data_IF_364987749992
#
_entry.id   IF_364987749992
#
_cell.length_a   1.000
_cell.length_b   1.000
_cell.length_c   1.000
_cell.angle_alpha   90.00
_cell.angle_beta   90.00
_cell.angle_gamma   90.00
#
_symmetry.space_group_name_H-M   'P 1'
#
loop_
_entity.id
_entity.type
_entity.pdbx_description
1 polymer ?
#
# COMPACT_ATOMS: atom_id res chain seq x y z
N UNK A 1 -21.33 -8.31 -38.24
CA UNK A 1 -22.05 -7.04 -37.62
C UNK A 1 -22.65 -7.17 -36.97
N UNK A 2 -22.48 -6.67 -35.49
CA UNK A 2 -23.26 -6.68 -34.54
C UNK A 2 -23.26 -5.01 -34.41
N UNK A 3 -24.03 -4.38 -34.21
CA UNK A 3 -24.19 -2.53 -34.07
C UNK A 3 -24.52 -2.02 -33.06
N UNK A 4 -23.82 -1.83 -31.85
CA UNK A 4 -24.54 -1.75 -30.82
C UNK A 4 -24.93 -0.40 -30.84
N UNK A 5 -26.38 0.37 -30.33
CA UNK A 5 -26.94 1.53 -30.50
C UNK A 5 -27.44 2.05 -29.19
N UNK A 6 -26.25 2.75 -28.74
CA UNK A 6 -26.79 3.84 -27.57
C UNK A 6 -27.44 4.63 -27.69
N UNK A 7 -28.35 4.54 -26.61
CA UNK A 7 -29.69 4.90 -25.91
C UNK A 7 -29.10 5.91 -24.72
N UNK A 8 -28.99 7.26 -24.75
CA UNK A 8 -28.94 8.69 -23.60
C UNK A 8 -27.20 8.78 -23.12
N UNK A 9 -26.58 9.76 -24.05
CA UNK A 9 -25.36 10.69 -23.51
C UNK A 9 -24.52 9.96 -23.13
N UNK A 10 -24.36 9.11 -22.99
CA UNK A 10 -22.96 8.44 -21.82
C UNK A 10 -21.75 8.43 -23.35
N UNK A 11 -21.04 9.00 -22.98
CA UNK A 11 -19.93 8.97 -23.39
C UNK A 11 -19.16 7.76 -23.75
N UNK A 12 -18.87 7.41 -24.80
CA UNK A 12 -18.21 6.05 -25.39
C UNK A 12 -16.82 5.75 -24.47
N UNK A 13 -16.42 6.77 -24.26
CA UNK A 13 -15.46 7.06 -23.26
C UNK A 13 -15.42 6.33 -21.31
N UNK A 14 -16.86 6.70 -21.15
CA UNK A 14 -17.22 6.03 -19.69
C UNK A 14 -18.10 4.44 -19.72
N UNK A 15 -18.47 4.47 -21.26
CA UNK A 15 -18.60 2.94 -21.85
C UNK A 15 -17.71 1.77 -21.31
N UNK A 16 -16.24 2.35 -21.83
CA UNK A 16 -14.90 1.39 -21.37
C UNK A 16 -14.16 1.00 -20.24
N UNK A 17 -14.50 2.52 -19.16
CA UNK A 17 -14.14 2.35 -17.92
C UNK A 17 -15.38 0.97 -17.14
N UNK A 18 -16.25 0.44 -18.17
CA UNK A 18 -17.17 -0.91 -17.38
C UNK A 18 -17.30 -1.79 -17.57
N UNK A 19 -15.53 -1.98 -18.68
CA UNK A 19 -14.99 -3.54 -19.14
C UNK A 19 -14.18 -3.64 -18.05
N UNK A 20 -13.65 -5.35 -17.71
CA UNK A 20 -12.49 -5.41 -16.88
C UNK A 20 -11.17 -4.80 -17.33
N UNK A 21 -10.72 -3.99 -16.79
CA UNK A 21 -9.43 -2.90 -16.72
C UNK A 21 -8.50 -4.09 -17.28
N UNK A 22 -8.14 -4.01 -18.61
CA UNK A 22 -7.31 -4.51 -19.19
C UNK A 22 -5.15 -3.77 -18.60
N UNK A 23 -4.88 -4.86 -17.81
CA UNK A 23 -4.30 -4.39 -17.07
C UNK A 23 -2.50 -4.50 -17.34
N UNK A 24 -1.66 -3.86 -17.68
CA UNK A 24 -0.14 -4.01 -18.30
C UNK A 24 0.99 -3.93 -17.44
N UNK A 25 2.11 -5.04 -17.51
CA UNK A 25 2.78 -5.28 -17.00
C UNK A 25 4.18 -3.84 -17.45
N UNK A 26 5.10 -3.31 -16.67
CA UNK A 26 6.26 -2.65 -16.67
C UNK A 26 6.61 -2.93 -18.20
N UNK A 27 6.83 -3.90 -18.40
CA UNK A 27 7.98 -4.29 -19.55
C UNK A 27 6.88 -3.55 -20.85
N UNK A 28 5.33 -3.24 -20.60
CA UNK A 28 5.40 -2.69 -21.60
C UNK A 28 5.40 -1.09 -22.13
N UNK A 29 6.17 -0.75 -21.08
CA UNK A 29 5.99 0.99 -20.90
C UNK A 29 7.82 0.89 -21.17
N UNK A 30 8.66 0.05 -21.40
CA UNK A 30 10.10 -0.06 -21.35
C UNK A 30 10.38 0.56 -19.78
N UNK A 31 9.78 0.25 -19.14
CA UNK A 31 9.90 0.59 -17.17
C UNK A 31 10.54 -0.48 -16.75
N UNK A 32 12.08 -0.67 -16.10
CA UNK A 32 13.35 -1.48 -15.32
C UNK A 32 12.44 -1.97 -14.16
N UNK A 33 11.32 -2.57 -13.81
CA UNK A 33 11.40 -2.90 -11.78
C UNK A 33 12.44 -2.78 -11.21
N UNK A 34 12.31 -2.71 -10.04
CA UNK A 34 13.20 -2.67 -9.12
C UNK A 34 13.64 -4.63 -8.35
N UNK A 35 14.47 -4.87 -8.71
CA UNK A 35 14.53 -6.48 -8.58
C UNK A 35 15.10 -6.15 -7.16
N UNK A 36 13.89 -6.50 -6.04
CA UNK A 36 14.21 -6.63 -4.47
C UNK A 36 15.43 -7.49 -4.33
N UNK A 37 16.52 -7.28 -3.62
CA UNK A 37 17.80 -8.32 -3.50
C UNK A 37 17.40 -8.73 -1.85
N UNK A 38 16.62 -8.56 -1.21
CA UNK A 38 16.60 -8.78 0.30
C UNK A 38 15.27 -9.79 0.17
N UNK A 39 15.28 -10.80 1.05
CA UNK A 39 14.31 -11.73 1.22
C UNK A 39 14.75 -12.19 2.83
N UNK A 40 13.91 -11.02 3.48
CA UNK A 40 14.21 -11.47 5.24
C UNK A 40 13.69 -12.77 6.07
N UNK A 41 12.26 -13.73 5.50
CA UNK A 41 11.74 -14.42 6.01
C UNK A 41 12.51 -15.79 5.18
N UNK A 42 13.42 -15.33 4.19
CA UNK A 42 13.83 -16.96 3.43
C UNK A 42 13.06 -17.54 2.82
N UNK A 43 11.64 -16.88 2.75
CA UNK A 43 10.84 -17.40 1.78
C UNK A 43 10.84 -17.42 0.43
N UNK A 44 11.76 -17.56 -0.01
CA UNK A 44 12.21 -17.58 -1.59
C UNK A 44 11.55 -16.29 -2.65
N UNK A 45 11.21 -15.26 -1.85
CA UNK A 45 10.04 -13.99 -2.82
C UNK A 45 11.27 -13.02 -1.89
N UNK A 46 11.46 -12.12 -2.82
CA UNK A 46 12.18 -11.31 -2.22
C UNK A 46 10.71 -9.67 -0.92
N UNK A 47 11.64 -9.48 -0.36
CA UNK A 47 10.56 -8.43 0.26
C UNK A 47 9.50 -7.59 -0.77
N UNK A 48 9.76 -6.86 -1.83
CA UNK A 48 9.18 -6.43 -2.70
C UNK A 48 8.00 -7.37 -3.26
N UNK A 49 8.42 -8.68 -3.61
CA UNK A 49 7.47 -9.27 -4.13
C UNK A 49 6.21 -10.07 -2.50
N UNK A 50 7.20 -10.14 -1.53
CA UNK A 50 6.07 -10.32 -0.63
C UNK A 50 4.75 -9.06 0.05
N UNK A 51 5.77 -7.68 -0.77
CA UNK A 51 4.55 -6.60 -0.16
C UNK A 51 3.89 -6.52 -1.30
N UNK A 52 4.26 -6.87 -2.19
CA UNK A 52 2.46 -7.02 -3.40
C UNK A 52 2.15 -8.08 -2.92
N UNK A 53 2.39 -9.15 -2.98
CA UNK A 53 1.51 -10.54 -2.52
C UNK A 53 1.15 -10.19 -1.50
N UNK A 54 1.37 -9.99 -0.35
CA UNK A 54 0.81 -9.89 1.27
C UNK A 54 -0.10 -8.89 1.07
N UNK A 55 -0.21 -7.69 0.39
CA UNK A 55 -0.91 -6.37 0.51
C UNK A 55 -2.41 -6.90 -0.46
N UNK A 56 -2.09 -7.53 -1.54
CA UNK A 56 -2.92 -8.26 -2.14
C UNK A 56 -3.77 -8.93 -1.80
N UNK A 57 -3.55 -10.20 -1.09
CA UNK A 57 -4.21 -11.19 -0.44
C UNK A 57 -5.14 -10.99 0.82
N UNK A 58 -3.82 -9.59 1.64
CA UNK A 58 -4.57 -9.01 2.52
C UNK A 58 -5.83 -7.90 1.82
N UNK A 59 -5.68 -6.70 1.07
CA UNK A 59 -6.94 -6.21 0.82
C UNK A 59 -7.66 -7.30 0.12
N UNK A 60 -8.24 -8.23 -0.63
CA UNK A 60 -8.61 -9.23 -1.05
C UNK A 60 -9.61 -9.70 0.16
N UNK A 61 -8.91 -10.81 1.04
CA UNK A 61 -8.99 -10.76 2.53
C UNK A 61 -10.55 -9.66 2.89
N UNK A 62 -10.03 -8.73 2.95
CA UNK A 62 -10.37 -7.52 3.81
C UNK A 62 -12.14 -7.29 3.14
N UNK A 63 -13.22 -7.78 3.53
CA UNK A 63 -14.49 -7.96 2.86
C UNK A 63 -15.24 -7.03 3.24
N UNK A 64 -15.51 -5.88 4.30
CA UNK A 64 -16.07 -5.02 5.08
C UNK A 64 -15.07 -3.68 5.82
N UNK A 65 -15.08 -3.19 5.52
CA UNK A 65 -14.62 -1.81 6.23
C UNK A 65 -14.79 -1.60 7.43
N UNK A 66 -14.55 -1.81 8.52
CA UNK A 66 -14.48 -1.18 9.88
C UNK A 66 -13.06 -0.63 10.24
N UNK A 67 -13.41 0.62 10.80
CA UNK A 67 -12.92 1.64 11.53
C UNK A 67 -13.04 1.77 13.09
N UNK A 68 -12.76 0.25 13.63
CA UNK A 68 -12.92 0.27 15.03
C UNK A 68 -11.53 -0.38 16.13
N UNK A 69 -11.34 0.34 17.38
CA UNK A 69 -10.46 -0.26 17.45
C UNK A 69 -10.79 -1.73 18.59
N UNK A 70 -9.41 -2.66 18.44
CA UNK A 70 -9.28 -4.35 18.68
C UNK A 70 -8.15 -4.13 19.84
N UNK A 71 -8.90 -4.59 21.09
CA UNK A 71 -7.78 -4.78 22.22
C UNK A 71 -6.55 -5.74 21.80
N UNK A 72 -6.92 -6.37 20.90
CA UNK A 72 -5.98 -7.78 20.43
C UNK A 72 -5.18 -7.04 19.01
N UNK A 73 -5.18 -5.66 18.68
CA UNK A 73 -4.72 -4.64 17.92
C UNK A 73 -5.08 -5.46 16.15
N UNK A 74 -5.50 -6.53 15.87
CA UNK A 74 -5.58 -7.19 14.64
C UNK A 74 -6.97 -7.68 14.87
N UNK A 75 -7.88 -6.74 13.17
CA UNK A 75 -8.93 -6.92 13.54
C UNK A 75 -9.34 -8.72 12.94
N UNK A 76 -10.81 -9.08 13.31
CA UNK A 76 -11.22 -10.48 13.07
C UNK A 76 -11.47 -10.11 11.73
N UNK A 77 -11.52 -11.52 10.93
CA UNK A 77 -11.63 -12.01 9.87
C UNK A 77 -12.43 -10.95 8.95
N UNK A 78 -11.83 -10.53 7.61
CA UNK A 78 -12.78 -10.24 6.75
C UNK A 78 -13.06 -8.50 7.03
N UNK A 79 -12.64 -8.44 8.50
CA UNK A 79 -12.63 -6.74 9.08
C UNK A 79 -11.13 -6.10 8.56
N UNK A 80 -11.66 -4.88 7.97
CA UNK A 80 -10.42 -3.89 8.41
C UNK A 80 -10.41 -2.23 7.66
N UNK A 81 -9.14 -1.76 7.38
CA UNK A 81 -9.28 -0.41 6.69
C UNK A 81 -8.18 -0.54 5.74
N UNK A 82 -7.70 0.56 5.79
CA UNK A 82 -6.30 0.95 4.06
C UNK A 82 -5.36 0.29 5.12
N UNK A 83 -4.73 0.61 5.90
CA UNK A 83 -3.84 0.63 7.25
C UNK A 83 -3.64 -0.92 7.27
N UNK A 84 -4.92 -1.74 7.14
CA UNK A 84 -4.15 -3.41 7.26
C UNK A 84 -4.06 -4.08 6.20
N UNK A 85 -3.88 -3.64 4.94
CA UNK A 85 -3.10 -3.62 3.53
C UNK A 85 -1.78 -3.56 4.24
N UNK A 86 -1.36 -2.49 4.52
CA UNK A 86 0.15 -2.45 4.77
C UNK A 86 0.66 -3.04 6.42
N UNK A 87 0.08 -3.88 6.97
CA UNK A 87 0.67 -4.80 7.93
C UNK A 87 0.94 -6.01 7.30
N UNK A 88 -0.64 -6.15 6.68
CA UNK A 88 -0.56 -7.59 6.07
C UNK A 88 0.56 -7.73 4.66
N UNK A 89 1.10 -6.69 4.39
CA UNK A 89 1.98 -6.71 3.39
C UNK A 89 3.58 -7.38 4.09
N UNK A 90 3.59 -6.48 5.28
CA UNK A 90 4.71 -6.54 5.25
C UNK A 90 4.79 -8.04 6.60
N UNK A 91 3.84 -8.41 7.14
CA UNK A 91 3.03 -9.73 7.61
C UNK A 91 4.19 -10.82 6.43
N UNK A 92 3.81 -10.50 5.09
CA UNK A 92 4.05 -11.41 4.30
C UNK A 92 5.57 -11.42 3.80
N UNK A 93 6.27 -10.33 4.56
CA UNK A 93 8.08 -10.49 4.39
C UNK A 93 8.47 -10.55 5.66
N UNK A 94 7.39 -11.00 6.57
CA UNK A 94 7.81 -11.90 8.09
C UNK A 94 8.46 -10.72 8.88
N UNK A 95 7.76 -9.48 9.15
CA UNK A 95 7.73 -8.56 9.57
C UNK A 95 6.95 -8.11 10.36
N UNK A 96 6.64 -7.78 11.50
CA UNK A 96 5.75 -7.38 13.14
C UNK A 96 5.86 -5.47 12.83
N UNK A 97 5.30 -5.13 11.40
CA UNK A 97 5.00 -3.53 11.50
C UNK A 97 4.83 -2.95 12.70
N UNK A 98 3.91 -3.43 13.30
CA UNK A 98 2.93 -3.18 14.59
C UNK A 98 4.24 -2.73 16.18
N UNK A 99 5.07 -3.61 16.17
CA UNK A 99 5.89 -3.72 16.83
C UNK A 99 7.43 -2.90 16.53
N UNK A 100 7.46 -2.88 15.00
CA UNK A 100 8.23 -2.09 14.53
C UNK A 100 8.22 0.04 14.94
N UNK A 101 6.61 0.13 15.14
CA UNK A 101 6.22 1.12 14.95
C UNK A 101 6.22 1.75 16.55
N UNK A 102 5.91 0.67 17.29
CA UNK A 102 6.09 0.95 18.91
C UNK A 102 7.26 1.16 19.00
N UNK A 103 8.41 0.94 18.74
CA UNK A 103 9.71 0.98 19.15
C UNK A 103 10.13 2.07 18.49
N UNK A 104 9.60 2.75 17.59
CA UNK A 104 10.41 4.28 16.87
C UNK A 104 9.09 5.05 17.64
N UNK A 105 7.94 4.64 17.90
CA UNK A 105 7.47 5.93 18.99
C UNK A 105 8.21 5.73 20.35
N UNK A 106 8.36 5.22 20.77
CA UNK A 106 8.81 4.71 22.02
C UNK A 106 10.39 5.56 22.35
N UNK A 107 11.02 5.62 21.00
CA UNK A 107 12.35 6.32 20.48
C UNK A 107 12.42 7.33 20.72
N UNK A 108 11.35 7.94 19.96
CA UNK A 108 11.11 8.80 18.81
C UNK A 108 10.15 10.06 19.18
N UNK A 109 9.46 10.17 20.57
CA UNK A 109 8.18 10.78 20.39
C UNK A 109 7.90 12.46 20.24
N UNK A 110 8.45 12.80 19.75
CA UNK A 110 8.86 14.36 19.90
C UNK A 110 8.71 14.54 18.01
N UNK A 111 8.86 13.27 17.33
CA UNK A 111 8.44 12.98 16.18
C UNK A 111 6.68 12.88 15.96
N UNK A 112 6.43 12.65 16.59
CA UNK A 112 4.71 11.52 16.65
C UNK A 112 4.36 12.69 17.71
N UNK A 113 4.49 13.94 17.19
CA UNK A 113 3.87 15.38 17.89
C UNK A 113 2.35 15.18 17.77
N UNK A 114 1.52 14.46 17.30
CA UNK A 114 0.31 14.14 17.26
C UNK A 114 -0.29 13.48 17.90
N UNK A 115 0.59 12.35 18.26
CA UNK A 115 0.19 11.50 19.76
C UNK A 115 0.27 11.92 21.09
N UNK A 116 -1.20 11.93 21.76
CA UNK A 116 -1.06 12.54 23.38
C UNK A 116 -0.73 11.52 23.85
N UNK A 117 -1.09 10.17 23.92
CA UNK A 117 -0.50 9.14 24.79
C UNK A 117 -0.56 7.50 23.56
N UNK A 118 0.73 7.43 23.26
CA UNK A 118 1.20 6.11 22.68
C UNK A 118 -0.10 4.70 22.76
N UNK A 119 -0.25 4.01 21.57
CA UNK A 119 -1.32 2.85 21.91
C UNK A 119 -0.81 1.61 21.14
N UNK A 120 0.08 1.15 21.86
CA UNK A 120 0.95 0.18 20.73
C UNK A 120 -0.19 -0.78 20.33
N UNK A 121 -1.18 -0.93 20.86
CA UNK A 121 -2.55 -2.13 20.04
C UNK A 121 -2.90 -1.14 18.82
N UNK A 122 -2.59 -0.16 18.55
CA UNK A 122 -3.56 0.51 17.47
C UNK A 122 -2.86 1.28 16.93
N UNK A 123 -1.38 2.12 16.97
CA UNK A 123 -0.94 2.88 16.56
C UNK A 123 -0.53 2.61 15.10
N UNK A 124 -0.34 1.45 14.28
CA UNK A 124 0.47 1.09 13.50
C UNK A 124 -0.88 1.02 12.76
N UNK A 125 -2.51 0.96 13.08
CA UNK A 125 -3.40 1.52 12.24
C UNK A 125 -4.11 3.04 11.87
N UNK A 126 -2.95 3.95 12.03
CA UNK A 126 -3.31 5.58 12.07
C UNK A 126 -2.38 5.50 11.15
N UNK A 127 -3.57 6.22 10.06
CA UNK A 127 -2.28 6.41 8.74
C UNK A 127 -1.25 7.78 8.88
N UNK A 128 -1.39 8.37 9.81
CA UNK A 128 -0.69 9.75 9.90
C UNK A 128 1.03 9.00 10.77
N UNK A 129 0.94 7.81 11.88
CA UNK A 129 1.85 8.18 12.07
C UNK A 129 2.45 6.71 11.44
N UNK A 130 1.91 6.29 10.36
CA UNK A 130 2.56 5.69 9.02
C UNK A 130 2.92 6.32 8.94
N UNK A 131 2.71 7.42 7.86
CA UNK A 131 3.29 8.48 7.33
C UNK A 131 4.70 8.90 7.75
N UNK A 132 4.42 9.35 9.65
CA UNK A 132 5.72 9.79 10.22
C UNK A 132 6.72 8.48 9.94
N UNK A 133 6.37 7.10 10.63
CA UNK A 133 7.02 6.03 10.69
C UNK A 133 8.38 5.57 9.14
N UNK A 134 7.90 6.03 8.11
CA UNK A 134 7.60 5.88 6.66
C UNK A 134 8.58 6.88 6.24
N UNK A 135 8.36 8.31 6.63
CA UNK A 135 9.42 9.11 6.49
C UNK A 135 10.90 9.02 7.17
N UNK A 136 10.84 8.28 8.24
CA UNK A 136 11.95 7.93 9.30
C UNK A 136 12.71 6.74 8.95
N UNK A 137 12.08 6.15 8.54
CA UNK A 137 12.42 4.28 7.92
C UNK A 137 12.05 3.65 6.50
N UNK A 138 11.80 4.20 5.51
CA UNK A 138 11.93 3.92 4.34
C UNK A 138 12.39 5.50 3.63
N UNK A 139 12.73 5.28 2.31
CA UNK A 139 13.56 5.99 1.49
C UNK A 139 12.38 6.72 0.66
N UNK A 140 12.06 8.36 1.25
CA UNK A 140 10.96 8.98 0.74
C UNK A 140 10.95 9.27 -1.45
N UNK A 141 10.14 9.07 -1.86
CA UNK A 141 10.21 8.66 -2.93
C UNK A 141 9.47 10.31 -4.12
N UNK A 142 9.45 10.67 -5.51
CA UNK A 142 8.86 11.62 -5.65
C UNK A 142 7.77 11.35 -6.20
N UNK A 143 6.50 12.34 -5.62
CA UNK A 143 5.27 12.13 -5.78
C UNK A 143 4.47 12.63 -7.15
N UNK A 144 5.24 13.15 -8.06
CA UNK A 144 5.01 13.16 -9.36
C UNK A 144 4.57 11.96 -9.94
N UNK A 145 3.22 12.02 -10.34
CA UNK A 145 2.79 10.97 -10.92
C UNK A 145 2.67 11.08 -12.92
N UNK A 146 3.96 11.75 -13.67
CA UNK A 146 4.00 11.78 -14.34
C UNK A 146 5.23 10.89 -14.87
N UNK A 147 6.28 10.65 -13.74
CA UNK A 147 7.22 10.00 -14.00
C UNK A 147 6.85 8.27 -13.49
N UNK A 148 6.24 7.88 -13.97
CA UNK A 148 5.69 6.32 -13.91
C UNK A 148 6.39 5.58 -14.05
N UNK A 149 7.96 5.82 -14.16
CA UNK A 149 9.25 4.64 -13.33
C UNK A 149 9.55 4.83 -11.65
N UNK A 150 9.72 5.67 -11.76
CA UNK A 150 9.39 5.89 -10.25
C UNK A 150 9.40 4.87 -9.30
N UNK A 151 7.68 4.88 -9.24
CA UNK A 151 6.65 4.24 -8.73
C UNK A 151 6.65 2.64 -9.08
N UNK A 152 7.37 1.83 -8.12
CA UNK A 152 7.65 0.71 -8.21
C UNK A 152 6.73 -0.39 -7.74
N UNK A 153 6.71 -2.18 -7.72
CA UNK A 153 5.87 -2.50 -6.92
C UNK A 153 6.48 -2.59 -5.09
N UNK A 154 5.23 -2.96 -4.71
CA UNK A 154 5.62 -2.85 -3.19
C UNK A 154 6.05 -1.17 -2.49
N UNK A 155 5.86 -0.37 -3.39
CA UNK A 155 6.32 0.89 -3.07
C UNK A 155 5.04 1.31 -2.10
N UNK A 156 5.00 2.18 -0.91
CA UNK A 156 3.81 2.84 0.02
C UNK A 156 3.12 3.72 -0.81
N UNK A 157 1.98 3.96 -0.67
CA UNK A 157 1.85 5.58 -1.13
C UNK A 157 0.71 6.10 -0.06
N UNK A 158 0.45 7.17 0.40
CA UNK A 158 -0.05 7.49 1.57
C UNK A 158 -0.60 8.94 0.78
N UNK A 159 -1.92 9.11 0.96
CA UNK A 159 -2.85 9.96 0.71
C UNK A 159 -3.27 11.19 1.57
N UNK A 160 -3.49 12.99 1.43
CA UNK A 160 -3.76 13.99 2.27
C UNK A 160 -4.91 13.49 2.74
N UNK A 161 -6.16 12.17 2.19
CA UNK A 161 -7.72 12.37 3.04
C UNK A 161 -7.48 10.86 3.81
N UNK A 162 -6.54 11.03 4.38
CA UNK A 162 -6.11 9.74 5.76
C UNK A 162 -6.06 8.71 4.89
N UNK A 163 -5.75 8.12 3.73
CA UNK A 163 -5.87 6.68 2.88
C UNK A 163 -4.53 6.41 2.35
N UNK A 164 -4.09 5.12 2.47
CA UNK A 164 -2.58 4.44 2.05
C UNK A 164 -2.85 3.41 1.38
N UNK A 165 -1.76 2.51 0.54
CA UNK A 165 -2.18 1.64 -0.40
C UNK A 165 -0.84 1.10 -0.34
N UNK A 166 -0.42 0.36 -1.68
CA UNK A 166 0.70 -0.44 -1.65
C UNK A 166 0.67 0.21 -3.52
N UNK A 167 1.98 0.29 -3.93
CA UNK A 167 2.07 -0.10 -5.63
C UNK A 167 2.34 -1.42 -6.23
N UNK A 168 1.11 -1.49 -6.96
CA UNK A 168 1.03 -2.81 -7.79
C UNK A 168 2.07 -2.98 -8.24
N UNK A 169 2.46 -4.28 -9.39
CA UNK A 169 2.93 -4.80 -10.14
C UNK A 169 2.11 -4.69 -11.80
N UNK A 170 0.87 -4.00 -11.41
CA UNK A 170 0.20 -3.55 -12.52
C UNK A 170 -0.02 -2.40 -12.85
N UNK A 171 -0.34 -2.27 -13.82
CA UNK A 171 -0.01 -0.57 -14.78
C UNK A 171 -1.54 -0.64 -15.91
N UNK A 172 -2.01 0.63 -15.83
CA UNK A 172 -3.36 1.25 -16.22
C UNK A 172 -2.28 1.04 -17.79
N UNK A 173 -3.14 2.02 -18.57
CA UNK A 173 -2.98 1.72 -20.10
C UNK A 173 -1.73 3.09 -20.32
N UNK A 174 -1.68 4.24 -19.54
CA UNK A 174 -1.00 4.85 -19.44
C UNK A 174 0.29 4.57 -18.82
N UNK A 175 0.75 3.67 -18.46
CA UNK A 175 2.19 3.24 -17.55
C UNK A 175 1.67 3.58 -15.87
N UNK A 176 1.11 4.69 -15.29
CA UNK A 176 0.60 4.48 -14.20
C UNK A 176 -0.02 3.19 -13.23
N UNK A 177 1.16 2.89 -12.01
CA UNK A 177 0.47 1.41 -11.77
C UNK A 177 -0.92 1.80 -10.53
N UNK A 178 -1.40 0.58 -10.82
CA UNK A 178 -2.56 0.25 -10.11
C UNK A 178 -2.28 0.48 -8.41
N UNK A 179 -3.22 1.02 -7.78
CA UNK A 179 -2.96 0.98 -5.99
C UNK A 179 -3.57 -0.38 -5.55
N UNK A 180 -3.07 -1.30 -4.67
CA UNK A 180 -3.40 -1.97 -4.09
C UNK A 180 -4.16 -1.29 -2.50
N UNK A 181 -5.48 -1.57 -2.20
CA UNK A 181 -5.65 -0.70 -0.98
C UNK A 181 -6.87 -1.41 -0.47
N UNK A 182 -7.86 -0.80 0.72
CA UNK A 182 -9.06 -0.97 1.24
C UNK A 182 -9.44 0.34 1.47
N UNK A 183 -10.58 0.97 0.42
CA UNK A 183 -11.27 2.20 0.46
C UNK A 183 -12.29 1.82 0.75
N UNK A 184 -13.11 0.60 0.90
CA UNK A 184 -14.84 0.41 1.17
C UNK A 184 -15.51 0.15 -0.16
N UNK A 185 -14.33 0.19 -0.98
CA UNK A 185 -15.08 -0.68 -2.42
C UNK A 185 -15.36 -2.08 -2.44
N UNK A 186 -15.76 -2.29 -3.47
CA UNK A 186 -15.84 -3.54 -3.44
C UNK A 186 -14.13 -4.07 -4.63
N UNK A 187 -13.57 -3.42 -5.57
CA UNK A 187 -12.13 -3.27 -6.10
C UNK A 187 -10.80 -3.11 -5.25
N UNK A 188 -10.18 -4.13 -5.02
CA UNK A 188 -8.85 -3.73 -4.48
C UNK A 188 -7.38 -3.82 -4.57
N UNK A 189 -7.65 -3.10 -6.17
CA UNK A 189 -6.40 -3.03 -6.40
C UNK A 189 -6.49 -2.89 -8.14
N UNK A 190 -6.93 -0.71 -8.55
CA UNK A 190 -7.60 -0.56 -9.10
C UNK A 190 -6.76 1.19 -9.44
N UNK A 191 -7.16 1.79 -10.52
CA UNK A 191 -6.36 2.87 -10.83
C UNK A 191 -7.19 4.04 -10.10
N UNK A 192 -6.27 4.27 -8.57
CA UNK A 192 -6.66 4.89 -7.61
C UNK A 192 -5.70 6.28 -7.07
N UNK A 193 -4.16 6.04 -7.84
CA UNK A 193 -3.59 6.99 -7.70
C UNK A 193 -3.85 8.68 -8.17
N UNK A 194 -4.38 8.97 -9.07
CA UNK A 194 -5.34 9.72 -9.40
C UNK A 194 -6.14 10.60 -8.11
N UNK A 195 -7.36 9.87 -7.64
CA UNK A 195 -8.18 10.01 -6.50
C UNK A 195 -8.01 11.58 -5.82
N UNK A 196 -6.96 11.13 -5.09
CA UNK A 196 -6.32 12.23 -4.21
C UNK A 196 -4.73 12.56 -4.31
N UNK A 197 -4.60 14.05 -3.79
CA UNK A 197 -3.35 14.37 -3.60
C UNK A 197 -2.60 13.45 -2.89
N UNK A 198 -1.35 13.13 -3.44
CA UNK A 198 0.10 11.99 -2.86
C UNK A 198 0.40 12.93 -1.52
N UNK A 199 0.43 12.54 -0.24
CA UNK A 199 0.95 13.29 0.90
C UNK A 199 2.49 12.82 0.90
N UNK A 200 3.05 11.30 0.82
CA UNK A 200 4.37 10.37 0.36
C UNK A 200 3.95 9.21 -0.34
N UNK A 201 5.28 9.35 -0.95
CA UNK A 201 5.34 7.91 -1.67
C UNK A 201 7.05 7.59 -1.04
N UNK A 202 6.85 6.02 -0.49
CA UNK A 202 8.27 5.55 0.59
C UNK A 202 8.23 4.40 -0.07
N UNK A 203 9.42 3.76 -0.17
CA UNK A 203 10.03 2.31 0.06
C UNK A 203 10.88 2.11 0.98
N UNK A 204 10.49 0.73 1.15
CA UNK A 204 11.01 0.03 2.46
C UNK A 204 11.98 -0.70 1.77
N UNK A 205 13.31 -0.58 3.17
CA UNK A 205 14.27 -1.19 2.47
C UNK A 205 15.18 -1.09 3.57
N UNK A 206 15.21 -2.92 4.13
CA UNK A 206 15.12 -3.52 5.37
C UNK A 206 16.83 -3.32 5.06
N UNK A 207 17.77 -3.09 4.68
CA UNK A 207 19.51 -2.80 4.00
C UNK A 207 19.74 -2.17 5.00
N UNK A 208 18.88 -0.83 4.81
CA UNK A 208 19.33 0.58 5.26
C UNK A 208 18.80 0.64 7.01
N UNK A 209 17.78 -0.24 7.74
CA UNK A 209 17.57 -0.37 9.03
C UNK A 209 18.88 -1.00 9.48
N UNK A 210 18.91 -0.71 10.89
CA UNK A 210 19.35 -1.25 11.81
C UNK A 210 18.81 -2.73 11.67
N UNK A 211 19.60 -3.98 12.63
CA UNK A 211 18.89 -5.18 12.49
C UNK A 211 17.66 -5.33 13.85
N UNK A 212 18.03 -4.29 14.79
CA UNK A 212 17.96 -4.28 16.02
C UNK A 212 15.95 -3.83 15.81
N UNK A 213 15.75 -2.69 14.38
CA UNK A 213 15.10 -2.19 13.80
C UNK A 213 13.97 -3.32 13.34
N UNK A 214 14.21 -4.29 13.10
CA UNK A 214 13.67 -5.18 12.17
C UNK A 214 13.30 -6.13 13.15
N UNK A 215 11.83 -5.82 13.03
CA UNK A 215 11.20 -7.02 14.38
C UNK A 215 10.68 -8.26 13.58
N UNK A 216 10.84 -9.30 13.37
CA UNK A 216 10.19 -10.54 12.70
C UNK A 216 8.51 -10.98 12.94
N UNK A 217 7.50 -11.27 12.59
CA UNK A 217 7.01 -11.96 12.82
C UNK A 217 6.97 -13.16 13.33
N UNK A 218 6.23 -12.67 14.41
CA UNK A 218 5.54 -14.54 15.53
C UNK A 218 4.25 -14.85 15.34
#
# INVERSE_FOLDING_TARGET
NFRYVLIDGTNWHDLLDLLPDRSYKAVHFGIKEVVGRFDYNKDGRTDVQNFVTGAREGAYSLRTYVDKYYWNSYPPEGEGVCTDVIWMAYKEAGYTLRRMINKDIAENADAYWRITTPDPAIDFRRVNNLYIYFRRKAIELTTDLTKVEQWQPGDIVVFWGNHIGIVSDKRDRYGLPLLIHHGGGLNREESAMHRQPILGHFRFDATRLKSEDLIPWQ
#
